data_IF_068272901948
#
_entry.id   IF_068272901948
#
_cell.length_a   1.000
_cell.length_b   1.000
_cell.length_c   1.000
_cell.angle_alpha   90.00
_cell.angle_beta   90.00
_cell.angle_gamma   90.00
#
_symmetry.space_group_name_H-M   'P 1'
#
loop_
_entity.id
_entity.type
_entity.pdbx_description
1 polymer ?
#
# COMPACT_ATOMS: atom_id res chain seq x y z
N UNK A 1 -23.48 0.46 25.81
CA UNK A 1 -22.10 0.66 25.14
C UNK A 1 -21.37 0.27 25.64
N UNK A 2 -21.09 -1.40 25.09
CA UNK A 2 -19.91 -2.10 25.45
C UNK A 2 -19.74 -2.51 23.94
N UNK A 3 -18.48 -1.97 22.85
CA UNK A 3 -18.30 -2.92 22.12
C UNK A 3 -16.57 -2.39 21.61
N UNK A 4 -16.06 -2.31 22.74
CA UNK A 4 -14.30 -1.99 21.98
C UNK A 4 -14.18 -2.61 23.30
N UNK A 5 -13.19 -3.61 22.08
CA UNK A 5 -12.42 -4.76 22.33
C UNK A 5 -12.33 -5.84 22.60
N UNK A 6 -12.51 -7.22 21.69
CA UNK A 6 -12.18 -8.20 22.00
C UNK A 6 -11.52 -8.88 20.20
N UNK A 7 -10.59 -7.90 20.29
CA UNK A 7 -9.50 -8.42 18.82
C UNK A 7 -8.40 -8.81 19.25
N UNK A 8 -7.72 -10.13 19.14
CA UNK A 8 -7.23 -10.66 19.22
C UNK A 8 -5.24 -9.91 18.91
N UNK A 9 -4.68 -10.22 19.13
CA UNK A 9 -3.26 -9.41 18.08
C UNK A 9 -2.99 -10.24 16.59
N UNK A 10 -2.97 -11.33 16.75
CA UNK A 10 -2.93 -11.43 15.27
C UNK A 10 -4.18 -10.96 14.26
N UNK A 11 -5.58 -10.59 14.66
CA UNK A 11 -6.62 -10.20 14.44
C UNK A 11 -6.25 -8.18 13.97
N UNK A 12 -5.39 -7.49 14.65
CA UNK A 12 -4.74 -6.48 14.72
C UNK A 12 -3.51 -6.47 13.53
N UNK A 13 -2.37 -7.69 13.36
CA UNK A 13 -1.80 -7.58 12.35
C UNK A 13 -2.44 -7.58 11.32
N UNK A 14 -3.16 -8.57 10.83
CA UNK A 14 -3.68 -8.57 9.71
C UNK A 14 -4.99 -7.73 9.07
N UNK A 15 -5.36 -6.91 10.29
CA UNK A 15 -6.21 -5.80 9.39
C UNK A 15 -5.75 -4.60 8.93
N UNK A 16 -4.36 -4.17 9.55
CA UNK A 16 -3.29 -3.66 9.08
C UNK A 16 -2.54 -4.07 7.83
N UNK A 17 -2.07 -5.20 7.42
CA UNK A 17 -1.58 -5.77 6.52
C UNK A 17 -2.55 -5.51 5.49
N UNK A 18 -3.81 -6.04 5.57
CA UNK A 18 -5.18 -6.06 4.77
C UNK A 18 -5.36 -4.54 4.33
N UNK A 19 -5.12 -3.84 5.20
CA UNK A 19 -5.66 -1.89 4.80
C UNK A 19 -4.16 -1.69 4.21
N UNK A 20 -2.46 -1.81 4.53
CA UNK A 20 -1.57 -1.46 3.14
C UNK A 20 -1.94 -2.18 1.94
N UNK A 21 -2.47 -3.02 2.04
CA UNK A 21 -2.18 -4.05 1.24
C UNK A 21 -3.71 -3.25 -0.10
N UNK A 22 -4.53 -2.96 0.56
CA UNK A 22 -5.76 -1.82 -0.41
C UNK A 22 -4.72 -0.91 -0.53
N UNK A 23 -4.27 0.04 0.15
CA UNK A 23 -3.72 1.07 -0.54
C UNK A 23 -2.56 1.01 -1.05
N UNK A 24 -1.79 0.10 -1.18
CA UNK A 24 -0.83 -0.38 -2.22
C UNK A 24 -1.74 -0.62 -3.65
N UNK A 25 -2.59 -1.01 -3.37
CA UNK A 25 -3.53 -1.58 -4.85
C UNK A 25 -4.40 -0.41 -5.60
N UNK A 26 -4.91 0.25 -4.70
CA UNK A 26 -5.55 1.37 -5.29
C UNK A 26 -4.29 2.34 -5.63
N UNK A 27 -3.19 2.82 -5.48
CA UNK A 27 -2.17 3.66 -6.06
C UNK A 27 -1.71 2.69 -7.12
N UNK A 28 -1.43 1.65 -6.96
CA UNK A 28 -0.72 0.66 -8.28
C UNK A 28 -1.99 0.85 -9.53
N UNK A 29 -3.52 0.99 -9.17
CA UNK A 29 -4.48 0.82 -10.26
C UNK A 29 -4.14 2.09 -11.02
N UNK A 30 -4.69 3.10 -10.03
CA UNK A 30 -4.23 4.76 -10.70
C UNK A 30 -3.18 4.98 -11.20
N UNK A 31 -1.82 4.39 -10.70
CA UNK A 31 -0.82 5.03 -11.23
C UNK A 31 -0.26 4.34 -12.88
N UNK A 32 -0.88 2.80 -12.73
CA UNK A 32 -0.55 1.96 -13.89
C UNK A 32 -1.90 1.86 -15.03
N UNK A 33 -2.78 2.42 -14.69
CA UNK A 33 -4.18 2.81 -15.48
C UNK A 33 -3.27 4.35 -16.40
N UNK A 34 -3.36 5.38 -15.67
CA UNK A 34 -3.01 6.69 -16.18
C UNK A 34 -1.64 6.43 -17.43
N UNK A 35 -0.53 5.69 -17.32
CA UNK A 35 0.07 4.90 -17.62
C UNK A 35 0.26 4.43 -18.84
N UNK A 36 -0.60 3.28 -18.48
CA UNK A 36 -0.39 2.17 -19.95
C UNK A 36 -1.51 2.50 -20.67
N UNK A 37 -2.88 3.15 -20.02
CA UNK A 37 -4.26 3.15 -20.78
C UNK A 37 -4.77 4.37 -21.42
N UNK A 38 -3.89 5.28 -22.63
CA UNK A 38 -3.68 5.90 -23.25
C UNK A 38 -4.99 6.18 -24.14
N UNK A 39 -5.94 5.48 -24.39
CA UNK A 39 -6.88 5.44 -24.93
C UNK A 39 -8.17 4.52 -24.87
N UNK A 40 -9.49 4.96 -24.62
CA UNK A 40 -10.82 3.78 -24.00
C UNK A 40 -10.91 3.00 -25.45
N UNK A 41 -10.69 1.52 -25.14
CA UNK A 41 -11.18 0.34 -26.00
C UNK A 41 -11.62 -0.18 -25.06
N UNK A 42 -12.58 -1.23 -26.01
CA UNK A 42 -13.62 -2.39 -25.35
C UNK A 42 -12.45 -3.34 -24.74
N UNK A 43 -11.27 -3.62 -25.43
CA UNK A 43 -10.45 -4.95 -24.46
C UNK A 43 -9.20 -4.26 -24.34
N UNK A 44 -8.27 -5.24 -23.75
CA UNK A 44 -7.10 -4.73 -23.50
C UNK A 44 -6.31 -5.27 -24.40
N UNK A 45 -5.20 -4.50 -25.47
CA UNK A 45 -4.53 -4.92 -26.26
C UNK A 45 -3.42 -5.39 -25.52
N UNK A 46 -2.53 -6.57 -26.86
CA UNK A 46 -0.97 -6.90 -26.05
C UNK A 46 0.02 -5.99 -25.65
N UNK A 47 0.04 -4.95 -26.55
CA UNK A 47 0.84 -3.44 -25.54
C UNK A 47 0.55 -3.31 -24.06
N UNK A 48 -0.84 -2.81 -24.46
CA UNK A 48 -1.42 -2.49 -22.95
C UNK A 48 -1.41 -3.62 -21.51
N UNK A 49 -1.58 -4.51 -22.16
CA UNK A 49 -1.27 -6.09 -20.81
C UNK A 49 0.57 -5.97 -20.57
N UNK A 50 1.16 -6.27 -21.97
CA UNK A 50 2.56 -6.18 -21.29
C UNK A 50 3.03 -4.38 -20.47
N UNK A 51 2.74 -3.64 -20.81
CA UNK A 51 3.03 -2.30 -20.36
C UNK A 51 2.48 -1.89 -18.67
N UNK A 52 1.49 -3.02 -18.70
CA UNK A 52 0.40 -3.15 -17.26
C UNK A 52 1.34 -3.79 -16.19
N UNK A 53 1.74 -5.29 -17.19
CA UNK A 53 2.44 -6.02 -16.48
C UNK A 53 3.82 -5.38 -15.82
N UNK A 54 4.86 -4.76 -16.35
CA UNK A 54 5.94 -4.13 -16.33
C UNK A 54 5.72 -2.88 -15.38
N UNK A 55 4.26 -2.06 -15.29
CA UNK A 55 4.46 -1.15 -14.09
C UNK A 55 3.79 -1.55 -13.23
N UNK A 56 2.95 -2.70 -13.07
CA UNK A 56 2.57 -3.33 -11.87
C UNK A 56 3.97 -3.81 -11.29
N UNK A 57 5.25 -4.13 -11.87
CA UNK A 57 6.35 -4.63 -11.03
C UNK A 57 7.47 -3.71 -10.66
N UNK A 58 7.07 -2.55 -11.51
CA UNK A 58 7.92 -1.78 -10.70
C UNK A 58 7.59 -0.41 -10.30
N UNK A 59 6.09 -0.64 -9.66
CA UNK A 59 5.33 -0.07 -8.76
C UNK A 59 5.48 -0.65 -7.56
N UNK A 60 5.68 -1.75 -7.17
CA UNK A 60 5.77 -2.89 -6.12
C UNK A 60 6.90 -2.16 -5.56
N UNK A 61 8.34 -2.78 -6.62
CA UNK A 61 9.59 -1.73 -6.15
C UNK A 61 9.46 -0.89 -5.84
N UNK A 62 9.11 -0.05 -6.29
CA UNK A 62 9.31 1.34 -5.57
C UNK A 62 8.37 1.57 -4.53
N UNK A 63 7.19 0.80 -4.19
CA UNK A 63 6.29 1.16 -3.05
C UNK A 63 7.34 0.54 -1.96
N UNK A 64 8.01 -0.69 -2.13
CA UNK A 64 8.82 -1.63 -0.94
C UNK A 64 10.01 -0.45 -0.47
N UNK A 65 10.83 -0.81 -1.60
CA UNK A 65 11.79 0.82 -1.47
C UNK A 65 11.75 1.96 -0.86
N UNK A 66 10.84 2.76 -1.50
CA UNK A 66 10.44 3.90 -1.18
C UNK A 66 9.55 4.07 -0.01
N UNK A 67 7.94 3.88 -0.37
CA UNK A 67 6.99 3.82 0.82
C UNK A 67 7.12 3.12 2.31
N UNK A 68 7.42 2.12 1.88
CA UNK A 68 7.43 1.21 3.10
C UNK A 68 8.77 1.43 4.22
N UNK A 69 9.38 1.69 3.61
CA UNK A 69 11.10 2.09 4.01
C UNK A 69 10.83 3.47 4.36
N UNK A 70 10.02 4.53 4.08
CA UNK A 70 9.69 5.67 4.82
C UNK A 70 8.72 5.57 5.98
N UNK A 71 7.52 4.71 5.85
CA UNK A 71 6.58 4.48 6.70
C UNK A 71 7.52 3.52 7.83
N UNK A 72 8.26 3.24 8.11
CA UNK A 72 9.08 2.12 8.81
C UNK A 72 9.91 3.21 9.12
N UNK A 73 10.67 4.31 8.98
CA UNK A 73 11.32 5.22 9.85
C UNK A 73 10.57 6.38 10.78
N UNK A 74 9.18 6.44 9.98
CA UNK A 74 7.97 7.15 10.44
C UNK A 74 7.70 6.74 11.69
N UNK A 75 7.43 5.36 11.87
CA UNK A 75 6.47 4.81 12.86
C UNK A 75 7.40 4.49 13.99
N UNK A 76 8.93 4.09 13.73
CA UNK A 76 10.14 4.29 14.45
C UNK A 76 9.88 5.48 15.64
N UNK A 77 10.18 6.55 14.96
CA UNK A 77 10.21 8.08 15.05
C UNK A 77 9.10 8.39 16.01
N UNK A 78 7.93 7.86 15.63
CA UNK A 78 6.42 8.02 16.54
C UNK A 78 6.75 7.00 17.83
N UNK A 79 7.38 6.26 17.75
CA UNK A 79 7.14 5.11 18.83
C UNK A 79 8.50 6.01 19.86
N UNK A 80 9.38 6.27 19.30
CA UNK A 80 10.25 6.97 20.26
C UNK A 80 10.14 8.18 21.22
N UNK A 81 9.37 8.98 20.01
CA UNK A 81 8.67 9.95 20.98
C UNK A 81 7.65 9.86 22.06
N UNK A 82 6.22 8.78 22.09
CA UNK A 82 5.31 8.43 22.67
C UNK A 82 6.40 7.92 24.12
N UNK A 83 7.53 7.22 24.03
CA UNK A 83 8.21 6.81 24.96
C UNK A 83 8.70 7.97 26.12
N UNK A 84 9.15 8.57 25.29
CA UNK A 84 9.92 9.86 25.99
C UNK A 84 8.86 10.71 26.60
N UNK A 85 7.23 11.16 26.42
CA UNK A 85 6.41 11.40 26.75
C UNK A 85 6.01 10.79 28.27
N UNK A 86 6.09 9.85 28.41
CA UNK A 86 5.98 8.84 29.55
C UNK A 86 6.97 9.29 30.72
N UNK A 87 8.55 9.46 30.92
CA UNK A 87 9.25 9.94 31.69
C UNK A 87 8.86 11.23 32.16
#
# INVERSE_FOLDING_TARGET
MKYINNMDEESEEKYIVESLVKYQYKGLTEACFDKCITKYEASLTQSNKVCLAMCQDRYQEAFSSTFLRIYEKVVKGMREAINISED
#
